data_IF_562699027894
#
_entry.id   IF_562699027894
#
_cell.length_a   1.000
_cell.length_b   1.000
_cell.length_c   1.000
_cell.angle_alpha   90.00
_cell.angle_beta   90.00
_cell.angle_gamma   90.00
#
_symmetry.space_group_name_H-M   'P 1'
#
loop_
_entity.id
_entity.type
_entity.pdbx_description
1 polymer ?
#
# COMPACT_ATOMS: atom_id res chain seq x y z
N UNK A 1 62.48 -24.40 -24.56
CA UNK A 1 61.83 -23.86 -23.59
C UNK A 1 61.03 -22.51 -24.21
N UNK A 2 59.66 -22.68 -24.12
CA UNK A 2 59.07 -21.89 -24.31
C UNK A 2 58.36 -20.62 -23.74
N UNK A 3 57.81 -19.16 -23.88
CA UNK A 3 56.87 -18.85 -25.48
C UNK A 3 56.67 -17.61 -25.11
N UNK A 4 55.93 -17.11 -26.32
CA UNK A 4 55.71 -15.85 -25.99
C UNK A 4 54.69 -15.18 -25.65
N UNK A 5 55.18 -14.14 -24.51
CA UNK A 5 53.95 -13.30 -23.99
C UNK A 5 53.17 -12.50 -25.37
N UNK A 6 51.55 -13.04 -24.93
CA UNK A 6 50.42 -12.17 -25.58
C UNK A 6 50.13 -11.74 -24.50
N UNK A 7 49.53 -10.28 -24.94
CA UNK A 7 48.42 -9.14 -24.05
C UNK A 7 47.00 -10.01 -23.45
N UNK A 8 46.58 -10.31 -22.55
CA UNK A 8 45.62 -10.47 -22.08
C UNK A 8 44.54 -9.53 -21.84
N UNK A 9 43.70 -9.17 -23.08
CA UNK A 9 42.39 -8.21 -22.79
C UNK A 9 41.48 -8.50 -21.63
N UNK A 10 41.54 -8.07 -20.50
CA UNK A 10 40.30 -7.92 -19.24
C UNK A 10 39.15 -7.03 -19.80
N UNK A 11 38.22 -8.45 -20.51
CA UNK A 11 36.67 -8.09 -20.93
C UNK A 11 36.33 -8.03 -19.56
N UNK A 12 35.80 -6.55 -19.60
CA UNK A 12 34.66 -5.77 -18.62
C UNK A 12 33.77 -6.55 -18.38
N UNK A 13 33.11 -7.22 -17.90
CA UNK A 13 31.85 -7.86 -18.09
C UNK A 13 31.26 -6.83 -16.74
N UNK A 14 30.14 -5.42 -16.89
CA UNK A 14 29.45 -5.20 -16.39
C UNK A 14 28.43 -6.09 -15.71
N UNK A 15 28.11 -5.90 -14.08
CA UNK A 15 26.79 -6.95 -13.93
C UNK A 15 25.42 -6.38 -14.70
N UNK A 16 24.87 -7.02 -14.94
CA UNK A 16 23.92 -6.65 -15.72
C UNK A 16 22.62 -6.60 -14.82
N UNK A 17 22.44 -4.59 -14.14
CA UNK A 17 21.33 -4.09 -13.30
C UNK A 17 20.66 -4.70 -13.16
N UNK A 18 19.80 -6.06 -12.80
CA UNK A 18 18.61 -6.52 -12.07
C UNK A 18 18.00 -5.70 -11.25
N UNK A 19 17.18 -5.06 -11.96
CA UNK A 19 16.23 -4.20 -11.26
C UNK A 19 15.33 -5.28 -10.39
N UNK A 20 16.14 -5.35 -8.82
CA UNK A 20 15.12 -5.74 -7.85
C UNK A 20 14.18 -5.19 -7.27
N UNK A 21 13.09 -5.00 -8.00
CA UNK A 21 11.58 -4.97 -7.17
C UNK A 21 12.01 -5.43 -6.18
N UNK A 22 11.57 -4.26 -4.83
CA UNK A 22 11.50 -4.61 -3.51
C UNK A 22 10.45 -5.56 -3.33
N UNK A 23 11.09 -6.40 -3.48
CA UNK A 23 10.25 -7.82 -3.04
C UNK A 23 9.66 -7.72 -1.42
N UNK A 24 8.67 -7.57 -1.32
CA UNK A 24 8.17 -7.57 0.34
C UNK A 24 8.59 -9.04 0.85
N UNK A 25 9.68 -9.31 2.05
CA UNK A 25 10.63 -11.01 2.52
C UNK A 25 9.05 -11.66 2.81
N UNK A 26 7.80 -10.78 3.69
CA UNK A 26 6.71 -11.24 4.25
C UNK A 26 5.24 -10.54 3.81
N UNK A 27 4.51 -11.62 3.86
CA UNK A 27 3.25 -11.11 3.39
C UNK A 27 2.80 -10.50 4.67
N UNK A 28 2.55 -11.41 5.79
CA UNK A 28 2.78 -10.98 7.11
C UNK A 28 3.40 -10.79 8.39
N UNK A 29 3.27 -10.08 9.14
CA UNK A 29 3.92 -10.12 10.28
C UNK A 29 3.09 -9.93 11.45
N UNK A 30 3.56 -10.85 12.48
CA UNK A 30 2.47 -10.86 13.43
C UNK A 30 3.53 -10.94 15.12
N UNK A 31 2.54 -9.70 15.29
CA UNK A 31 3.01 -8.88 16.74
C UNK A 31 2.35 -9.93 18.03
N UNK A 32 2.67 -9.92 18.70
CA UNK A 32 1.88 -10.66 20.21
C UNK A 32 2.44 -10.68 21.11
N UNK A 33 2.19 -11.35 22.59
CA UNK A 33 2.78 -11.59 23.39
C UNK A 33 3.26 -12.88 23.75
N UNK A 34 4.28 -13.22 23.56
CA UNK A 34 4.37 -14.68 23.29
C UNK A 34 3.92 -15.61 25.23
N UNK A 35 3.89 -14.98 25.94
CA UNK A 35 3.66 -15.59 27.14
C UNK A 35 1.71 -15.92 27.23
N UNK A 36 1.14 -14.96 26.60
CA UNK A 36 -0.32 -14.77 26.44
C UNK A 36 -1.08 -15.96 25.62
N UNK A 37 -0.31 -15.68 24.06
CA UNK A 37 -0.71 -16.11 23.02
C UNK A 37 -0.30 -17.20 22.31
N UNK A 38 1.13 -17.41 22.42
CA UNK A 38 2.09 -18.18 21.50
C UNK A 38 1.13 -19.77 21.45
N UNK A 39 1.07 -20.10 22.27
CA UNK A 39 0.31 -21.69 22.21
C UNK A 39 -1.29 -21.98 21.90
N UNK A 40 -1.99 -20.91 22.14
CA UNK A 40 -3.08 -20.79 21.20
C UNK A 40 -3.71 -19.76 20.28
N UNK A 41 -4.21 -18.84 20.54
CA UNK A 41 -4.85 -18.53 19.05
C UNK A 41 -3.76 -18.03 18.00
N UNK A 42 -2.59 -17.34 18.65
CA UNK A 42 -1.41 -17.01 17.43
C UNK A 42 -1.28 -18.48 17.09
N UNK A 43 -0.90 -19.47 17.48
CA UNK A 43 -0.30 -20.42 16.69
C UNK A 43 -1.32 -21.13 15.70
N UNK A 44 -2.75 -20.87 15.67
CA UNK A 44 -3.61 -21.41 15.19
C UNK A 44 -4.10 -20.53 14.17
N UNK A 45 -3.83 -19.37 14.32
CA UNK A 45 -3.82 -18.12 13.54
C UNK A 45 -2.55 -17.99 12.51
N UNK A 46 -1.34 -18.09 12.81
CA UNK A 46 -0.08 -18.89 11.70
C UNK A 46 -0.05 -20.00 11.02
N UNK A 47 -0.75 -20.71 11.59
CA UNK A 47 -1.16 -22.31 11.10
C UNK A 47 -1.98 -21.93 9.91
N UNK A 48 -3.32 -21.39 10.17
CA UNK A 48 -4.40 -21.42 9.42
C UNK A 48 -3.58 -20.37 8.39
N UNK A 49 -2.96 -19.54 8.11
CA UNK A 49 -2.15 -18.81 7.26
C UNK A 49 -1.42 -19.40 6.50
N UNK A 50 -0.53 -19.87 6.71
CA UNK A 50 0.61 -20.89 6.06
C UNK A 50 0.19 -22.02 5.68
N UNK A 51 -1.28 -22.23 5.90
CA UNK A 51 -2.01 -23.15 5.38
C UNK A 51 -2.66 -22.84 3.88
N UNK A 52 -3.18 -21.37 4.03
CA UNK A 52 -3.57 -20.56 3.53
C UNK A 52 -2.53 -19.92 2.31
N UNK A 53 -1.41 -20.65 2.05
CA UNK A 53 0.20 -20.07 1.44
C UNK A 53 0.44 -18.62 1.41
N UNK A 54 0.17 -18.02 2.77
CA UNK A 54 0.60 -16.86 3.01
C UNK A 54 1.74 -16.96 3.40
N UNK A 55 3.20 -15.91 3.36
CA UNK A 55 4.00 -16.07 3.91
C UNK A 55 4.07 -15.27 4.65
N UNK A 56 4.20 -15.82 6.43
CA UNK A 56 4.36 -15.25 7.43
C UNK A 56 5.68 -15.53 8.17
N UNK A 57 6.03 -14.23 9.00
CA UNK A 57 7.07 -13.82 10.29
C UNK A 57 6.02 -13.97 11.31
N UNK A 58 6.40 -14.84 12.28
CA UNK A 58 6.28 -14.57 13.73
C UNK A 58 7.49 -14.20 14.79
N UNK A 59 6.80 -13.45 15.51
CA UNK A 59 7.59 -12.99 16.77
C UNK A 59 7.86 -14.60 17.80
N UNK A 60 9.09 -14.67 17.66
CA UNK A 60 9.99 -15.48 19.09
C UNK A 60 10.45 -14.78 19.78
N UNK A 61 9.77 -14.62 20.60
CA UNK A 61 10.48 -13.72 22.03
C UNK A 61 11.17 -15.30 22.77
N UNK A 62 10.80 -16.14 22.94
CA UNK A 62 11.74 -17.07 23.54
C UNK A 62 13.21 -17.66 23.10
N UNK A 63 13.53 -17.84 21.73
CA UNK A 63 14.20 -17.77 21.10
C UNK A 63 15.90 -16.75 21.08
N UNK A 64 15.30 -15.87 22.12
CA UNK A 64 15.94 -14.52 21.61
C UNK A 64 17.32 -14.10 22.89
N UNK A 65 18.11 -15.32 23.42
CA UNK A 65 19.12 -15.52 24.14
C UNK A 65 20.35 -15.89 22.85
N UNK A 66 20.93 -14.27 22.22
CA UNK A 66 22.32 -14.41 22.67
C UNK A 66 22.65 -13.20 21.01
N UNK A 67 22.10 -13.12 19.87
CA UNK A 67 22.50 -12.15 19.16
C UNK A 67 21.60 -11.02 19.09
N UNK A 68 22.17 -9.68 18.03
CA UNK A 68 21.81 -8.70 17.33
C UNK A 68 20.51 -8.75 17.06
N UNK A 69 19.08 -9.62 17.34
CA UNK A 69 17.85 -9.85 17.03
C UNK A 69 17.33 -8.60 16.29
N UNK A 70 17.60 -7.20 16.93
CA UNK A 70 16.66 -6.20 17.11
C UNK A 70 16.55 -5.87 15.10
N UNK A 71 18.22 -5.91 14.91
CA UNK A 71 17.84 -5.35 12.86
C UNK A 71 17.55 -6.72 12.48
N UNK A 72 17.15 -7.32 13.06
CA UNK A 72 16.48 -8.54 11.83
C UNK A 72 15.02 -8.50 12.25
N UNK A 73 14.49 -8.20 13.36
CA UNK A 73 13.17 -7.81 13.47
C UNK A 73 12.76 -6.33 13.17
N UNK A 74 13.25 -5.72 12.85
CA UNK A 74 13.22 -4.03 12.43
C UNK A 74 13.03 -4.59 10.60
N UNK A 75 13.56 -5.04 10.27
CA UNK A 75 13.75 -5.46 8.71
C UNK A 75 12.83 -6.59 8.55
N UNK A 76 12.00 -7.00 9.08
CA UNK A 76 11.14 -8.37 9.32
C UNK A 76 10.15 -7.52 9.23
N UNK A 77 9.49 -6.47 10.09
CA UNK A 77 8.62 -5.66 9.80
C UNK A 77 8.46 -4.67 8.95
N UNK A 78 10.18 -4.19 8.55
CA UNK A 78 9.87 -3.48 7.60
C UNK A 78 9.61 -3.79 6.11
N UNK A 79 10.13 -5.76 6.01
CA UNK A 79 9.95 -6.26 4.61
C UNK A 79 8.46 -6.87 4.94
N UNK A 80 7.87 -6.38 5.71
CA UNK A 80 6.02 -7.41 5.47
C UNK A 80 5.01 -6.45 5.25
N UNK A 81 3.99 -6.86 3.95
CA UNK A 81 2.74 -6.40 3.70
C UNK A 81 2.18 -5.85 4.70
N UNK A 82 1.82 -6.70 5.21
CA UNK A 82 0.46 -6.85 6.46
C UNK A 82 1.17 -6.72 7.35
N UNK A 83 0.95 -6.09 8.67
CA UNK A 83 1.19 -6.30 10.16
C UNK A 83 -0.53 -6.46 10.84
N UNK A 84 -0.13 -7.74 11.44
CA UNK A 84 -1.41 -7.78 12.63
C UNK A 84 -0.75 -8.01 13.94
N UNK A 85 -1.36 -7.52 14.76
CA UNK A 85 -1.09 -6.94 16.16
C UNK A 85 -1.88 -7.78 17.20
N UNK A 86 -1.94 -8.66 17.44
CA UNK A 86 -2.51 -9.23 18.78
C UNK A 86 -2.36 -8.76 20.17
N UNK A 87 -3.12 -7.91 20.26
CA UNK A 87 -3.44 -7.47 21.94
C UNK A 87 -4.25 -8.52 22.96
N UNK A 88 -3.29 -8.80 24.05
CA UNK A 88 -4.04 -9.47 25.02
C UNK A 88 -3.83 -8.76 26.22
N UNK A 89 -4.18 -9.44 27.37
CA UNK A 89 -4.43 -8.69 28.20
C UNK A 89 -2.70 -8.26 29.04
N UNK A 90 -1.83 -8.93 28.83
CA UNK A 90 -0.55 -8.65 29.29
C UNK A 90 0.52 -7.57 28.34
N UNK A 91 -0.07 -7.49 27.07
CA UNK A 91 0.45 -6.87 25.98
C UNK A 91 1.66 -5.91 26.17
N UNK A 92 1.41 -5.10 26.67
CA UNK A 92 1.82 -3.71 26.95
C UNK A 92 3.18 -4.03 28.19
N UNK A 93 3.11 -5.05 28.85
CA UNK A 93 4.24 -5.45 30.04
C UNK A 93 5.31 -5.55 29.45
N UNK A 94 5.46 -6.27 28.09
CA UNK A 94 6.51 -6.44 27.27
C UNK A 94 7.00 -4.74 26.45
N UNK A 95 7.78 -4.41 26.24
CA UNK A 95 8.80 -3.48 25.91
C UNK A 95 9.11 -3.81 24.60
N UNK A 96 9.28 -5.18 24.21
CA UNK A 96 9.57 -5.64 23.25
C UNK A 96 7.95 -5.35 22.44
N UNK A 97 7.10 -5.55 22.75
CA UNK A 97 5.54 -5.83 22.43
C UNK A 97 6.03 -3.72 21.89
N UNK A 98 5.95 -3.64 22.75
CA UNK A 98 5.93 -2.09 22.55
C UNK A 98 6.77 -1.21 21.78
N UNK A 99 8.08 -1.64 21.31
CA UNK A 99 8.53 -1.18 20.60
C UNK A 99 8.37 -1.85 19.41
N UNK A 100 8.05 -3.03 19.01
CA UNK A 100 7.84 -3.53 17.81
C UNK A 100 6.68 -2.62 17.25
N UNK A 101 5.33 -2.34 17.86
CA UNK A 101 4.17 -1.90 18.27
C UNK A 101 4.74 -0.42 17.44
N UNK A 102 5.69 0.27 17.88
CA UNK A 102 6.43 1.70 17.63
C UNK A 102 6.61 1.77 16.03
N UNK A 103 7.38 0.40 15.62
CA UNK A 103 8.15 0.15 14.72
C UNK A 103 6.81 0.17 13.06
N UNK A 104 5.54 -1.03 13.51
CA UNK A 104 4.80 -1.20 12.95
C UNK A 104 4.20 0.50 12.68
N UNK A 105 3.86 0.97 13.57
CA UNK A 105 2.60 2.08 13.07
C UNK A 105 3.68 3.32 12.79
N UNK A 106 4.85 3.14 13.01
CA UNK A 106 6.06 4.25 11.78
C UNK A 106 6.06 3.34 10.53
N UNK A 107 6.45 2.29 9.89
CA UNK A 107 5.90 1.52 8.54
C UNK A 107 4.49 1.86 8.31
N UNK A 108 3.63 2.00 9.10
CA UNK A 108 2.19 2.14 8.08
C UNK A 108 1.93 4.18 7.66
N UNK A 109 2.76 4.95 8.86
CA UNK A 109 2.54 6.06 7.75
C UNK A 109 4.00 6.04 6.84
N UNK A 110 4.95 5.27 7.03
CA UNK A 110 6.58 5.88 6.05
C UNK A 110 6.34 4.62 5.01
N UNK A 111 5.76 3.69 5.10
CA UNK A 111 5.73 2.73 3.65
C UNK A 111 4.14 2.43 3.51
N UNK A 112 3.39 2.88 3.77
CA UNK A 112 1.93 2.60 3.70
C UNK A 112 1.76 0.70 4.04
N UNK A 113 2.24 0.01 4.66
CA UNK A 113 2.06 -0.70 5.54
C UNK A 113 0.33 -1.00 6.10
N UNK A 114 -0.51 -2.04 5.72
CA UNK A 114 -1.92 -2.21 6.49
C UNK A 114 -1.60 -2.64 7.59
N UNK A 115 -2.04 -2.42 8.53
CA UNK A 115 -2.19 -2.80 10.27
C UNK A 115 -3.32 -3.16 10.50
N UNK A 116 -3.87 -4.24 10.94
CA UNK A 116 -4.83 -5.30 11.58
C UNK A 116 -4.87 -6.01 13.05
N UNK A 117 -5.28 -4.94 13.62
CA UNK A 117 -5.48 -5.01 15.00
C UNK A 117 -6.61 -6.12 15.46
N UNK A 118 -6.22 -7.12 16.32
CA UNK A 118 -6.82 -8.47 17.08
C UNK A 118 -6.97 -8.10 18.36
N UNK A 119 -8.35 -8.16 19.07
CA UNK A 119 -8.27 -7.31 20.93
C UNK A 119 -8.60 -9.08 21.23
N UNK A 120 -7.90 -9.89 21.97
CA UNK A 120 -7.79 -11.15 22.55
C UNK A 120 -8.40 -11.40 23.65
N UNK A 121 -9.27 -11.05 24.09
CA UNK A 121 -10.00 -10.96 25.49
C UNK A 121 -9.73 -9.70 25.79
N UNK A 122 -9.84 -8.73 25.55
CA UNK A 122 -9.49 -7.14 25.63
C UNK A 122 -10.07 -6.58 24.86
N UNK A 123 -10.84 -5.47 25.79
CA UNK A 123 -11.69 -4.36 24.91
C UNK A 123 -11.02 -3.24 24.51
N UNK A 124 -11.35 -2.94 22.56
CA UNK A 124 -10.50 -2.60 22.41
C UNK A 124 -10.43 -0.84 23.13
N UNK A 125 -11.04 -0.29 23.73
CA UNK A 125 -10.87 1.37 24.67
C UNK A 125 -10.18 1.00 25.80
N UNK A 126 -9.67 -0.19 26.33
CA UNK A 126 -8.48 -0.78 26.91
C UNK A 126 -7.56 -0.17 26.53
N UNK A 127 -7.13 -1.04 25.39
CA UNK A 127 -5.88 -0.34 24.54
C UNK A 127 -5.77 1.11 23.82
N UNK A 128 -6.83 1.95 23.70
CA UNK A 128 -6.82 2.89 23.31
C UNK A 128 -6.48 4.01 24.66
N UNK A 129 -7.44 3.77 25.74
CA UNK A 129 -7.16 4.93 26.62
C UNK A 129 -6.22 4.23 27.87
N UNK A 130 -5.35 3.24 27.40
CA UNK A 130 -4.53 2.56 28.31
C UNK A 130 -5.39 2.25 29.65
N UNK A 131 -6.08 1.90 29.86
CA UNK A 131 -6.67 1.59 31.14
C UNK A 131 -6.81 0.36 31.19
N UNK A 132 -6.99 -0.64 32.69
CA UNK A 132 -6.76 -1.46 33.65
C UNK A 132 -5.29 -2.20 33.11
N UNK A 133 -5.31 -3.19 32.89
CA UNK A 133 -4.16 -3.69 32.48
C UNK A 133 -2.86 -3.40 31.67
N UNK A 134 -3.37 -2.83 31.12
CA UNK A 134 -2.83 -1.45 29.77
C UNK A 134 -1.57 0.07 30.82
N UNK A 135 -2.88 0.13 31.81
CA UNK A 135 -2.84 0.97 32.66
C UNK A 135 -1.65 0.96 33.85
N UNK A 136 -2.05 -0.70 34.00
CA UNK A 136 -0.81 -1.35 35.32
C UNK A 136 0.62 -1.43 34.50
N UNK A 137 0.83 -2.18 33.51
CA UNK A 137 1.72 -2.07 32.64
C UNK A 137 2.64 -0.76 32.72
N UNK A 138 2.01 0.26 32.40
CA UNK A 138 2.94 1.36 32.73
C UNK A 138 2.76 2.06 33.51
N UNK A 139 2.70 1.75 34.82
CA UNK A 139 2.87 1.98 36.38
C UNK A 139 4.25 0.68 36.84
N UNK A 140 4.45 -0.18 35.81
CA UNK A 140 6.03 -0.66 36.11
C UNK A 140 7.06 0.25 35.16
N UNK A 141 6.41 0.63 33.92
CA UNK A 141 7.44 1.12 33.12
C UNK A 141 7.90 2.82 33.69
N UNK A 142 7.94 2.77 34.92
CA UNK A 142 7.78 4.46 35.33
C UNK A 142 9.03 5.10 35.27
N UNK A 143 9.87 4.25 35.20
CA UNK A 143 11.26 4.52 35.44
C UNK A 143 11.76 4.35 33.88
N UNK A 144 11.40 4.34 32.89
CA UNK A 144 11.84 4.66 31.59
C UNK A 144 11.74 5.72 31.05
N UNK A 145 12.71 5.75 30.26
CA UNK A 145 12.79 7.52 29.24
C UNK A 145 11.10 7.88 29.15
N UNK A 146 10.81 9.01 29.63
CA UNK A 146 9.66 9.47 28.63
C UNK A 146 9.42 9.85 27.53
N UNK A 147 10.55 10.11 26.97
CA UNK A 147 10.23 10.33 25.42
C UNK A 147 9.80 8.67 24.64
N UNK A 148 10.57 7.51 25.37
CA UNK A 148 9.86 6.46 24.92
C UNK A 148 8.34 5.84 25.45
N UNK A 149 8.09 6.27 26.94
CA UNK A 149 7.04 6.20 27.08
C UNK A 149 5.86 6.62 26.14
N UNK A 150 5.72 7.72 25.96
CA UNK A 150 5.11 8.67 25.20
C UNK A 150 4.85 8.00 23.77
N UNK A 151 5.83 7.87 23.09
CA UNK A 151 5.50 7.03 21.85
C UNK A 151 5.16 5.56 21.77
N UNK A 152 5.09 4.71 23.23
CA UNK A 152 4.48 3.95 23.12
C UNK A 152 3.18 3.93 23.22
N UNK A 153 2.98 5.52 24.24
CA UNK A 153 1.44 5.55 24.10
C UNK A 153 0.57 6.19 22.66
N UNK A 154 1.70 6.77 21.99
CA UNK A 154 0.93 7.24 20.74
C UNK A 154 0.21 6.36 19.75
N UNK A 155 1.09 5.10 20.14
CA UNK A 155 1.17 3.69 19.10
C UNK A 155 0.12 2.94 19.50
N UNK A 156 0.15 3.02 20.93
CA UNK A 156 -1.37 1.82 21.56
C UNK A 156 -2.68 2.62 21.09
N UNK A 157 -2.44 4.47 21.48
CA UNK A 157 -3.50 4.92 21.27
C UNK A 157 -4.08 4.93 19.26
N UNK A 158 -2.68 5.14 18.63
CA UNK A 158 -3.05 5.37 17.10
C UNK A 158 -3.77 3.57 16.77
N UNK A 159 -2.90 2.58 17.33
CA UNK A 159 -3.20 1.35 16.74
C UNK A 159 -4.36 0.78 17.38
N UNK A 160 -4.94 0.91 18.76
CA UNK A 160 -6.78 0.79 19.29
C UNK A 160 -7.62 1.34 18.58
N UNK A 161 -7.32 2.63 17.49
CA UNK A 161 -8.24 3.44 17.02
C UNK A 161 -8.89 2.74 15.67
N UNK A 162 -7.21 1.56 15.22
CA UNK A 162 -7.72 0.94 13.63
C UNK A 162 -9.14 -0.15 13.91
N UNK A 163 -9.80 -0.06 12.71
CA UNK A 163 -11.06 -1.41 12.60
C UNK A 163 -10.34 -2.63 12.58
N UNK A 164 -10.43 -3.25 13.80
CA UNK A 164 -10.20 -4.83 13.58
C UNK A 164 -11.09 -6.00 14.31
N UNK A 165 -10.70 -6.80 14.96
CA UNK A 165 -11.97 -7.81 15.18
C UNK A 165 -11.23 -7.45 16.72
N UNK A 166 -12.70 -7.95 17.55
CA UNK A 166 -13.23 -7.82 19.21
C UNK A 166 -13.36 -9.37 19.32
N UNK A 167 -12.83 -10.33 19.70
CA UNK A 167 -13.01 -11.33 19.95
C UNK A 167 -14.21 -11.89 20.95
N UNK A 168 -14.15 -10.96 21.67
CA UNK A 168 -15.19 -10.85 22.74
C UNK A 168 -16.48 -11.01 22.30
N UNK A 169 -16.54 -9.44 21.21
CA UNK A 169 -17.63 -9.06 20.90
C UNK A 169 -18.03 -9.37 19.36
N UNK A 170 -17.24 -10.58 18.57
CA UNK A 170 -17.41 -11.03 17.25
C UNK A 170 -17.59 -11.95 17.46
N UNK A 171 -18.79 -12.81 16.78
CA UNK A 171 -19.29 -14.16 16.34
C UNK A 171 -19.58 -15.04 17.57
N UNK A 172 -19.72 -14.38 18.51
CA UNK A 172 -19.96 -15.02 19.95
C UNK A 172 -18.64 -15.68 20.70
N UNK A 173 -17.56 -15.27 20.51
CA UNK A 173 -16.23 -15.91 20.74
C UNK A 173 -15.64 -17.15 20.14
N UNK A 174 -16.41 -17.23 19.00
CA UNK A 174 -15.87 -18.94 18.24
C UNK A 174 -14.50 -18.42 17.35
N UNK A 175 -12.95 -18.54 18.43
CA UNK A 175 -11.58 -18.18 17.36
C UNK A 175 -11.65 -18.89 16.10
N UNK A 176 -12.40 -20.34 15.49
CA UNK A 176 -12.23 -20.96 14.25
C UNK A 176 -12.88 -20.14 13.57
N UNK A 177 -13.95 -19.44 13.97
CA UNK A 177 -14.71 -18.80 12.76
C UNK A 177 -13.82 -17.04 12.43
N UNK A 178 -13.50 -16.69 13.71
CA UNK A 178 -12.77 -15.16 13.77
C UNK A 178 -11.95 -15.91 12.82
N UNK A 179 -11.14 -16.13 13.12
CA UNK A 179 -9.52 -16.97 12.34
C UNK A 179 -9.84 -17.11 10.69
N UNK A 180 -11.16 -17.84 10.21
CA UNK A 180 -11.57 -18.26 9.52
C UNK A 180 -11.73 -16.90 8.22
N UNK A 181 -12.14 -15.60 9.34
CA UNK A 181 -12.63 -14.32 8.76
C UNK A 181 -11.20 -13.48 8.31
N UNK A 182 -10.14 -13.67 9.56
CA UNK A 182 -9.16 -12.92 9.40
C UNK A 182 -8.34 -13.54 8.34
N UNK A 183 -8.61 -14.72 7.84
CA UNK A 183 -7.48 -15.61 6.68
C UNK A 183 -8.47 -14.68 5.50
N UNK A 184 -9.69 -14.91 5.31
CA UNK A 184 -9.97 -14.42 3.70
C UNK A 184 -10.04 -12.55 3.78
N UNK A 185 -9.79 -11.95 5.10
CA UNK A 185 -9.67 -10.68 4.69
C UNK A 185 -8.19 -10.26 4.54
N UNK A 186 -7.42 -11.26 5.07
CA UNK A 186 -5.73 -10.95 4.65
C UNK A 186 -5.87 -11.69 3.34
N UNK A 187 -6.54 -12.52 3.01
CA UNK A 187 -6.20 -13.41 1.61
C UNK A 187 -7.21 -12.56 0.11
N UNK A 188 -8.16 -11.67 0.66
CA UNK A 188 -8.44 -10.54 -0.05
C UNK A 188 -7.67 -9.02 0.05
N UNK A 189 -6.96 -9.11 0.79
CA UNK A 189 -6.10 -7.48 0.79
C UNK A 189 -4.57 -7.96 0.21
N UNK A 190 -4.67 -9.30 0.49
CA UNK A 190 -3.55 -9.98 -0.55
C UNK A 190 -3.69 -10.21 -2.11
N UNK A 191 -4.59 -10.56 -2.28
CA UNK A 191 -5.10 -10.60 -3.61
C UNK A 191 -5.69 -8.94 -4.35
N UNK A 192 -6.61 -8.39 -3.71
CA UNK A 192 -6.95 -6.85 -3.78
C UNK A 192 -6.20 -5.88 -4.24
N UNK A 193 -4.50 -6.59 -3.56
CA UNK A 193 -3.52 -5.51 -2.86
C UNK A 193 -3.57 -4.68 -3.56
N UNK A 194 -3.92 -3.14 -3.20
CA UNK A 194 -3.04 -2.07 -3.16
C UNK A 194 -2.17 -2.18 -4.47
N UNK A 195 -2.04 -0.94 -5.49
CA UNK A 195 -1.43 -0.97 -6.53
C UNK A 195 -0.15 -0.45 -5.99
N UNK A 196 0.68 -1.07 -5.71
CA UNK A 196 1.89 -0.88 -4.85
C UNK A 196 2.07 0.97 -5.12
N UNK A 197 1.83 1.95 -4.37
CA UNK A 197 1.66 3.19 -4.69
C UNK A 197 2.90 4.01 -5.26
N UNK A 198 4.19 3.99 -4.58
CA UNK A 198 5.79 4.25 -4.45
C UNK A 198 5.68 4.06 -3.34
N UNK A 199 7.36 3.68 -3.33
CA UNK A 199 8.29 3.51 -2.05
C UNK A 199 7.80 5.32 -1.32
N UNK A 200 8.08 5.52 -0.34
CA UNK A 200 7.87 6.74 0.63
C UNK A 200 7.04 7.82 -0.29
N UNK A 201 5.82 7.72 0.32
CA UNK A 201 4.90 8.69 -0.47
C UNK A 201 4.75 9.92 0.03
N UNK A 202 5.71 10.77 0.12
CA UNK A 202 5.77 12.07 0.39
C UNK A 202 5.23 13.31 -0.55
N UNK A 203 3.86 13.41 0.26
CA UNK A 203 3.02 14.85 -0.41
C UNK A 203 2.23 14.10 -1.30
N UNK A 204 1.50 13.08 -0.93
CA UNK A 204 0.55 11.76 -1.84
C UNK A 204 -0.25 12.16 -1.19
N UNK A 205 -0.91 12.71 -0.04
CA UNK A 205 -2.66 12.78 0.79
C UNK A 205 -3.04 14.23 0.33
N UNK A 206 -2.13 15.07 -0.19
CA UNK A 206 -2.49 16.59 -0.13
C UNK A 206 -3.77 16.20 -1.79
N UNK A 207 -2.45 15.88 -3.08
CA UNK A 207 -2.49 15.32 -4.20
C UNK A 207 -4.10 14.03 -3.85
N UNK A 208 -4.31 13.05 -3.45
CA UNK A 208 -5.60 12.63 -3.03
C UNK A 208 -6.83 13.54 -2.78
N UNK A 209 -6.42 14.23 -1.30
CA UNK A 209 -7.78 14.69 -1.08
C UNK A 209 -7.84 15.80 -2.55
N UNK A 210 -6.86 16.96 -2.97
CA UNK A 210 -7.85 17.41 -3.80
C UNK A 210 -8.34 16.62 -5.11
N UNK A 211 -8.64 15.65 -5.89
CA UNK A 211 -8.71 14.75 -6.33
C UNK A 211 -9.75 14.24 -6.22
N UNK A 212 -10.02 13.59 -4.86
CA UNK A 212 -10.69 13.40 -4.14
C UNK A 212 -12.35 14.12 -3.97
N UNK A 213 -12.01 15.25 -4.09
CA UNK A 213 -12.85 16.65 -4.16
C UNK A 213 -13.45 16.90 -5.02
N UNK A 214 -12.77 16.51 -6.17
CA UNK A 214 -12.85 16.59 -7.72
C UNK A 214 -14.14 15.11 -7.74
N UNK A 215 -14.04 14.10 -7.53
CA UNK A 215 -14.31 12.60 -7.69
C UNK A 215 -15.95 13.29 -7.12
N UNK A 216 -16.18 13.79 -6.43
CA UNK A 216 -17.52 14.07 -5.54
C UNK A 216 -18.02 12.28 -5.20
N UNK A 217 -17.30 11.96 -4.64
CA UNK A 217 -17.59 10.27 -4.23
C UNK A 217 -19.03 10.62 -2.76
N UNK A 218 -20.12 10.00 -3.70
CA UNK A 218 -21.41 10.10 -2.58
C UNK A 218 -22.83 10.93 -3.78
N UNK A 219 -21.68 11.99 -4.83
CA UNK A 219 -23.32 12.51 -5.78
C UNK A 219 -23.56 11.66 -6.36
N UNK A 220 -24.56 11.04 -7.29
CA UNK A 220 -25.92 10.34 -8.17
C UNK A 220 -25.40 10.74 -9.17
N UNK A 221 -24.18 11.05 -9.68
CA UNK A 221 -23.81 11.64 -10.85
C UNK A 221 -22.77 10.71 -11.44
N UNK A 222 -22.18 10.33 -12.93
CA UNK A 222 -21.20 9.79 -13.85
C UNK A 222 -20.11 10.90 -13.80
N UNK A 223 -18.76 10.92 -13.13
CA UNK A 223 -17.56 11.89 -13.33
C UNK A 223 -16.42 11.33 -13.98
N UNK A 224 -15.76 11.83 -15.01
CA UNK A 224 -14.61 11.48 -15.48
C UNK A 224 -13.37 12.60 -15.33
N UNK A 225 -12.52 12.11 -14.81
CA UNK A 225 -11.71 13.15 -14.50
C UNK A 225 -10.18 12.44 -14.95
N UNK A 226 -9.73 13.60 -15.70
CA UNK A 226 -8.45 13.47 -16.51
C UNK A 226 -6.93 13.87 -15.47
N UNK A 227 -6.03 13.06 -15.16
CA UNK A 227 -4.93 13.74 -14.51
C UNK A 227 -3.83 13.53 -15.85
N UNK A 228 -3.24 15.30 -15.92
CA UNK A 228 -3.14 15.33 -16.98
C UNK A 228 -1.05 15.80 -16.61
N UNK A 229 -0.18 15.64 -17.19
CA UNK A 229 1.26 15.59 -17.00
C UNK A 229 2.25 14.83 -17.65
N UNK A 230 3.72 15.67 -17.84
CA UNK A 230 4.58 14.66 -18.11
C UNK A 230 5.04 13.91 -17.49
N UNK A 231 5.73 12.50 -18.19
CA UNK A 231 6.20 11.39 -18.13
C UNK A 231 6.92 11.79 -16.42
N UNK A 232 7.14 11.05 -15.85
CA UNK A 232 7.78 10.87 -13.96
C UNK A 232 7.22 11.73 -12.93
N UNK A 233 5.78 13.04 -13.47
CA UNK A 233 5.46 13.77 -12.35
C UNK A 233 4.82 12.76 -11.40
N UNK A 234 4.67 11.39 -11.06
CA UNK A 234 3.38 10.67 -10.23
C UNK A 234 2.37 10.50 -10.79
N UNK A 235 1.80 11.01 -11.98
CA UNK A 235 0.55 10.44 -12.20
C UNK A 235 -0.27 9.02 -11.44
N UNK A 236 0.64 8.16 -12.13
CA UNK A 236 0.55 6.57 -12.18
C UNK A 236 0.75 6.73 -10.55
N UNK A 237 1.40 7.03 -9.84
CA UNK A 237 1.42 7.55 -8.41
C UNK A 237 -0.03 7.37 -7.46
N UNK A 238 -0.76 8.80 -7.90
CA UNK A 238 -1.47 9.59 -7.27
C UNK A 238 -2.94 9.09 -7.48
N UNK A 239 -3.21 8.24 -8.91
CA UNK A 239 -4.04 7.28 -9.26
C UNK A 239 -4.49 6.11 -8.39
N UNK A 240 -3.15 5.43 -8.22
CA UNK A 240 -3.35 4.10 -7.01
C UNK A 240 -2.97 4.73 -5.75
N UNK A 241 -3.15 5.50 -5.41
CA UNK A 241 -3.24 6.20 -4.09
C UNK A 241 -5.22 6.64 -4.03
N UNK A 242 -5.54 7.48 -5.38
CA UNK A 242 -6.98 7.26 -4.93
C UNK A 242 -7.59 5.88 -5.39
N UNK A 243 -7.03 5.00 -6.57
CA UNK A 243 -7.73 3.95 -6.13
C UNK A 243 -8.10 3.44 -4.38
N UNK A 244 -6.96 3.53 -3.88
CA UNK A 244 -6.87 2.75 -2.48
C UNK A 244 -7.47 3.48 -1.51
N UNK A 245 -7.57 4.88 -1.94
CA UNK A 245 -8.43 5.58 -0.43
C UNK A 245 -9.70 5.32 -1.12
N UNK A 246 -10.57 5.44 -2.16
CA UNK A 246 -11.77 5.34 -2.27
C UNK A 246 -12.55 3.88 -2.96
N UNK A 247 -11.99 3.10 -3.25
CA UNK A 247 -12.21 1.55 -4.20
C UNK A 247 -13.50 0.51 -3.15
N UNK A 248 -13.41 0.93 -2.01
CA UNK A 248 -14.55 0.34 -0.97
C UNK A 248 -16.06 1.11 -0.79
N UNK A 249 -16.01 2.16 -1.33
CA UNK A 249 -17.13 2.65 -2.00
C UNK A 249 -18.06 2.69 -3.21
N UNK A 250 -17.78 1.80 -3.91
CA UNK A 250 -18.38 0.57 -5.36
C UNK A 250 -18.36 -0.52 -5.20
N UNK A 251 -19.61 -0.54 -6.48
CA UNK A 251 -19.63 -2.08 -6.44
C UNK A 251 -18.72 -2.88 -7.26
N UNK A 252 -18.10 -2.32 -8.27
CA UNK A 252 -16.94 -2.49 -9.24
C UNK A 252 -15.97 -1.65 -9.28
N UNK A 253 -14.44 -2.76 -9.02
CA UNK A 253 -13.50 -1.61 -9.00
C UNK A 253 -12.16 -2.29 -9.73
N UNK A 254 -11.45 -1.93 -10.76
CA UNK A 254 -10.17 -1.81 -11.78
C UNK A 254 -9.36 -0.49 -11.99
N UNK A 255 -7.95 -1.21 -11.88
CA UNK A 255 -7.10 -0.59 -12.03
C UNK A 255 -6.32 -1.03 -13.20
N UNK A 256 -6.68 -0.31 -14.34
CA UNK A 256 -5.73 -1.13 -15.69
C UNK A 256 -4.22 -0.18 -15.83
N UNK A 257 -3.43 -0.31 -15.33
CA UNK A 257 -2.10 -0.14 -15.49
C UNK A 257 -1.40 -0.10 -17.13
N UNK A 258 -0.86 0.57 -17.00
CA UNK A 258 0.34 1.30 -18.44
C UNK A 258 -0.69 0.34 -19.73
N UNK A 259 -1.57 0.79 -19.90
CA UNK A 259 -2.22 0.93 -21.05
C UNK A 259 -1.90 0.69 -22.31
N UNK A 260 -1.27 1.66 -22.68
CA UNK A 260 -0.01 1.69 -23.93
C UNK A 260 0.68 0.55 -23.85
N UNK A 261 1.17 -0.87 -22.73
CA UNK A 261 2.35 -1.82 -23.55
C UNK A 261 1.00 -2.92 -23.36
N UNK A 262 -0.15 -2.69 -23.49
CA UNK A 262 -1.19 -3.55 -23.34
C UNK A 262 -1.75 -3.98 -24.21
N UNK A 263 -2.14 -5.24 -24.88
CA UNK A 263 -3.33 -5.70 -25.55
C UNK A 263 -4.90 -5.39 -25.76
N UNK A 264 -5.56 -4.46 -26.20
CA UNK A 264 -6.85 -4.37 -25.55
C UNK A 264 -7.43 -5.15 -25.29
N UNK A 265 -7.65 -6.25 -25.94
CA UNK A 265 -8.62 -7.97 -25.58
C UNK A 265 -8.36 -8.25 -24.05
N UNK A 266 -6.90 -7.85 -23.88
CA UNK A 266 -5.94 -8.35 -22.30
C UNK A 266 -6.73 -7.36 -21.69
N UNK A 267 -6.71 -5.83 -21.77
CA UNK A 267 -7.45 -4.89 -20.68
C UNK A 267 -8.94 -5.01 -20.50
N UNK A 268 -9.76 -5.65 -21.39
CA UNK A 268 -11.03 -5.28 -21.72
C UNK A 268 -11.65 -6.80 -20.56
N UNK A 269 -10.62 -8.00 -20.97
CA UNK A 269 -10.85 -9.33 -20.41
C UNK A 269 -10.21 -8.75 -18.71
N UNK A 270 -9.40 -8.19 -18.25
CA UNK A 270 -9.20 -7.45 -16.92
C UNK A 270 -10.31 -6.55 -16.15
N UNK A 271 -10.20 -5.45 -17.29
CA UNK A 271 -11.59 -4.65 -16.32
C UNK A 271 -13.21 -5.28 -16.11
N UNK A 272 -13.57 -6.26 -17.44
CA UNK A 272 -14.37 -7.46 -16.96
C UNK A 272 -14.21 -8.54 -15.50
N UNK A 273 -13.13 -8.83 -15.43
CA UNK A 273 -12.44 -9.57 -14.55
C UNK A 273 -12.48 -8.76 -12.96
N UNK A 274 -12.25 -7.45 -13.01
CA UNK A 274 -11.79 -6.98 -11.94
C UNK A 274 -13.12 -6.44 -11.40
N UNK A 275 -13.81 -5.92 -12.28
CA UNK A 275 -15.47 -5.65 -12.00
C UNK A 275 -16.46 -6.97 -11.61
N UNK A 276 -16.28 -8.32 -12.52
CA UNK A 276 -17.30 -9.19 -12.25
C UNK A 276 -16.50 -10.23 -11.22
N UNK A 277 -17.33 -10.64 -10.24
CA UNK A 277 -17.24 -12.09 -9.37
C UNK A 277 -16.38 -12.89 -10.68
N UNK A 278 -15.63 -14.45 -10.59
CA UNK A 278 -14.97 -14.94 -11.83
C UNK A 278 -16.30 -15.74 -12.11
N UNK A 279 -17.14 -15.23 -12.66
CA UNK A 279 -17.75 -16.58 -13.82
C UNK A 279 -17.43 -15.75 -15.41
N UNK A 280 -16.39 -17.37 -15.85
CA UNK A 280 -15.98 -17.40 -17.28
C UNK A 280 -16.48 -16.34 -18.51
N UNK A 281 -15.27 -15.27 -18.42
CA UNK A 281 -16.30 -14.14 -18.99
C UNK A 281 -14.75 -14.29 -19.86
N UNK A 282 -16.04 -14.62 -21.40
CA UNK A 282 -15.34 -15.03 -22.98
C UNK A 282 -14.97 -13.74 -23.37
N UNK A 283 -14.09 -13.70 -23.71
CA UNK A 283 -14.09 -12.11 -24.77
C UNK A 283 -13.38 -12.55 -25.92
N UNK A 284 -14.40 -12.76 -27.33
CA UNK A 284 -13.06 -13.12 -27.67
C UNK A 284 -12.64 -12.22 -29.18
N UNK A 285 -13.07 -11.30 -29.08
CA UNK A 285 -12.44 -10.08 -29.83
C UNK A 285 -12.87 -8.91 -29.04
N UNK A 286 -12.31 -8.22 -29.82
CA UNK A 286 -12.40 -6.22 -28.87
C UNK A 286 -14.18 -5.93 -29.36
N UNK A 287 -14.52 -5.80 -30.26
CA UNK A 287 -16.04 -5.94 -30.71
C UNK A 287 -16.80 -6.63 -29.66
N UNK A 288 -16.86 -7.74 -29.34
CA UNK A 288 -17.36 -8.53 -28.15
C UNK A 288 -17.39 -7.65 -26.42
N UNK A 289 -15.80 -7.35 -26.51
CA UNK A 289 -15.52 -7.17 -25.28
C UNK A 289 -16.17 -5.95 -24.96
N UNK A 290 -16.23 -4.36 -25.81
CA UNK A 290 -17.13 -3.22 -25.68
C UNK A 290 -18.56 -3.88 -25.63
N UNK A 291 -19.18 -4.59 -26.44
CA UNK A 291 -20.29 -4.62 -25.91
C UNK A 291 -20.74 -5.01 -24.28
N UNK A 292 -19.44 -6.02 -23.65
CA UNK A 292 -19.97 -6.73 -22.73
C UNK A 292 -19.82 -5.27 -21.79
N UNK A 293 -18.80 -4.87 -21.79
CA UNK A 293 -18.31 -3.58 -21.01
C UNK A 293 -19.57 -2.32 -20.73
N UNK A 294 -19.89 -1.73 -22.38
CA UNK A 294 -21.56 -1.47 -22.09
C UNK A 294 -22.38 -1.50 -21.39
N UNK A 295 -22.62 -3.22 -21.34
CA UNK A 295 -23.90 -3.23 -20.65
C UNK A 295 -23.38 -3.53 -19.34
N UNK A 296 -22.54 -3.95 -19.07
CA UNK A 296 -21.90 -4.04 -17.51
C UNK A 296 -21.84 -2.55 -16.62
N UNK A 297 -21.16 -1.75 -17.02
CA UNK A 297 -20.28 -0.95 -16.49
C UNK A 297 -21.31 0.09 -16.37
N UNK A 298 -22.62 -0.08 -17.56
CA UNK A 298 -24.05 0.82 -17.44
C UNK A 298 -24.85 0.29 -16.01
N UNK A 299 -24.66 -1.06 -15.38
CA UNK A 299 -25.51 -1.75 -14.56
C UNK A 299 -24.82 -1.52 -13.20
N UNK A 300 -23.58 -1.17 -13.04
CA UNK A 300 -22.95 -0.97 -11.65
C UNK A 300 -21.89 0.02 -11.25
N UNK A 301 -22.49 0.69 -10.38
CA UNK A 301 -21.73 1.84 -9.40
C UNK A 301 -20.10 1.21 -9.42
N UNK A 302 -19.15 2.03 -10.44
CA UNK A 302 -18.27 1.61 -10.62
C UNK A 302 -16.84 2.46 -10.32
N UNK A 303 -15.59 2.49 -9.72
CA UNK A 303 -14.37 3.00 -9.68
C UNK A 303 -13.35 2.15 -10.59
N UNK A 304 -13.13 2.93 -12.02
CA UNK A 304 -12.39 2.52 -12.80
C UNK A 304 -11.52 3.46 -13.25
N UNK A 305 -9.95 3.41 -12.99
CA UNK A 305 -8.84 3.93 -13.02
C UNK A 305 -8.34 3.07 -14.47
N UNK A 306 -7.69 4.37 -14.84
CA UNK A 306 -7.01 3.91 -16.94
C UNK A 306 -5.73 4.69 -16.90
N UNK A 307 -4.55 3.83 -16.58
CA UNK A 307 -3.13 4.48 -16.53
C UNK A 307 -2.41 4.25 -17.77
N UNK A 308 -2.08 5.63 -18.23
CA UNK A 308 -0.80 5.77 -19.22
C UNK A 308 -1.47 5.68 -20.39
N UNK A 309 -2.79 6.30 -20.96
CA UNK A 309 -3.53 6.48 -22.18
C UNK A 309 -2.65 7.18 -23.29
N UNK A 310 -2.71 7.14 -24.43
CA UNK A 310 -1.96 7.63 -25.66
C UNK A 310 -2.60 7.92 -26.96
N UNK A 311 -4.03 6.72 -26.92
CA UNK A 311 -4.45 7.17 -28.09
C UNK A 311 -5.81 6.93 -27.71
N UNK A 312 -6.70 7.02 -29.07
CA UNK A 312 -8.09 7.21 -28.95
C UNK A 312 -8.82 5.63 -29.52
N UNK A 313 -8.02 4.93 -29.76
CA UNK A 313 -8.29 3.36 -30.08
C UNK A 313 -8.51 2.87 -28.78
N UNK A 314 -7.37 3.36 -27.63
CA UNK A 314 -7.28 2.66 -26.65
C UNK A 314 -8.77 2.87 -25.74
N UNK A 315 -9.39 4.59 -26.25
CA UNK A 315 -10.37 4.62 -25.33
C UNK A 315 -11.84 3.96 -25.88
N UNK A 316 -11.50 3.99 -27.11
CA UNK A 316 -12.85 3.08 -27.69
C UNK A 316 -12.83 1.53 -27.65
N UNK A 317 -11.74 1.26 -27.19
CA UNK A 317 -11.50 -0.36 -27.11
C UNK A 317 -11.98 -0.51 -25.52
N UNK A 318 -11.98 0.44 -24.77
CA UNK A 318 -12.40 0.34 -23.29
C UNK A 318 -13.95 0.76 -23.32
N UNK A 319 -14.48 1.26 -23.89
CA UNK A 319 -15.66 1.62 -24.43
C UNK A 319 -15.56 2.76 -23.17
N UNK A 320 -14.68 3.79 -23.09
CA UNK A 320 -14.37 4.71 -22.03
C UNK A 320 -15.59 5.78 -22.79
N UNK A 321 -16.73 6.45 -22.77
CA UNK A 321 -17.31 7.69 -23.25
C UNK A 321 -18.55 7.29 -22.10
N UNK A 322 -18.70 8.70 -21.65
CA UNK A 322 -19.93 9.11 -20.26
C UNK A 322 -21.12 8.21 -20.07
N UNK A 323 -22.17 8.12 -20.96
CA UNK A 323 -23.23 6.97 -21.32
C UNK A 323 -22.97 5.76 -21.35
N UNK A 324 -21.67 5.14 -20.97
CA UNK A 324 -20.91 3.73 -20.84
C UNK A 324 -21.52 3.23 -19.52
N UNK A 325 -21.35 4.39 -17.87
CA UNK A 325 -21.59 4.02 -16.79
C UNK A 325 -22.70 4.61 -16.33
N UNK A 326 -22.99 3.43 -15.18
CA UNK A 326 -24.50 3.93 -14.39
C UNK A 326 -24.18 5.09 -13.81
N UNK A 327 -25.09 5.82 -12.98
CA UNK A 327 -25.16 6.44 -12.21
C UNK A 327 -24.20 6.51 -10.98
N UNK A 328 -23.49 7.09 -10.35
CA UNK A 328 -22.45 7.26 -9.01
C UNK A 328 -21.16 6.70 -9.75
N UNK A 329 -20.70 6.42 -10.95
CA UNK A 329 -19.67 5.92 -10.77
C UNK A 329 -18.63 7.23 -11.36
N UNK A 330 -17.20 6.49 -11.04
CA UNK A 330 -15.61 7.17 -11.26
C UNK A 330 -15.05 7.02 -12.03
N UNK A 331 -14.22 7.68 -12.80
CA UNK A 331 -13.31 7.01 -13.93
C UNK A 331 -12.58 8.01 -13.81
N UNK A 332 -11.09 7.53 -13.93
CA UNK A 332 -9.71 8.56 -13.90
C UNK A 332 -8.86 8.07 -15.28
N UNK A 333 -8.58 8.96 -15.70
CA UNK A 333 -8.12 8.58 -16.83
C UNK A 333 -6.11 9.31 -16.30
N UNK A 334 -5.02 8.90 -16.41
CA UNK A 334 -3.80 9.11 -16.66
C UNK A 334 -3.47 9.75 -17.97
N UNK A 335 -2.99 10.82 -18.54
CA UNK A 335 -2.50 10.68 -19.62
C UNK A 335 -1.51 11.46 -19.88
N UNK A 336 -0.55 12.04 -20.97
CA UNK A 336 -0.03 13.01 -21.49
C UNK A 336 -0.01 14.10 -22.37
N UNK A 337 -1.36 13.48 -22.88
CA UNK A 337 -1.95 14.26 -24.11
C UNK A 337 -3.63 14.82 -23.34
N UNK A 338 -3.70 16.10 -23.64
CA UNK A 338 -4.71 17.19 -23.15
C UNK A 338 -5.89 16.50 -24.55
N UNK A 339 -5.88 16.76 -26.02
CA UNK A 339 -6.44 16.36 -26.39
C UNK A 339 -7.35 15.14 -26.07
N UNK A 340 -6.93 14.28 -25.91
CA UNK A 340 -7.66 12.72 -25.00
C UNK A 340 -8.42 13.07 -24.23
N UNK A 341 -8.21 13.57 -23.55
CA UNK A 341 -9.40 14.45 -22.30
C UNK A 341 -10.85 15.65 -22.67
N UNK A 342 -9.86 16.09 -23.79
CA UNK A 342 -11.31 17.17 -24.45
C UNK A 342 -11.98 16.21 -25.40
N UNK A 343 -11.76 15.18 -25.90
CA UNK A 343 -12.35 14.26 -26.45
C UNK A 343 -13.46 13.74 -25.67
N UNK A 344 -13.26 13.60 -24.71
CA UNK A 344 -13.86 12.83 -23.57
C UNK A 344 -14.69 13.71 -22.77
N UNK A 345 -14.56 14.76 -23.10
CA UNK A 345 -15.18 15.78 -22.54
C UNK A 345 -14.80 15.80 -21.04
N UNK A 346 -14.11 15.52 -19.94
CA UNK A 346 -13.70 15.74 -18.80
C UNK A 346 -14.52 16.70 -18.07
N UNK A 347 -15.13 15.57 -17.05
CA UNK A 347 -15.65 16.87 -16.06
C UNK A 347 -14.58 17.61 -14.91
N UNK A 348 -13.26 17.32 -15.04
CA UNK A 348 -12.35 18.31 -14.56
C UNK A 348 -10.76 17.96 -14.96
N UNK A 349 -10.32 18.47 -15.34
CA UNK A 349 -8.82 18.31 -15.66
C UNK A 349 -7.53 18.50 -14.47
N UNK A 350 -7.30 18.07 -13.73
CA UNK A 350 -5.86 17.97 -12.33
C UNK A 350 -4.60 17.93 -13.26
N UNK A 351 -4.25 18.72 -13.12
CA UNK A 351 -2.38 19.16 -13.59
C UNK A 351 -2.00 19.14 -12.99
N UNK A 352 -0.68 18.00 -12.71
CA UNK A 352 0.08 17.20 -12.35
C UNK A 352 1.13 18.45 -11.89
N UNK A 353 1.71 18.66 -10.61
CA UNK A 353 2.17 19.69 -10.49
C UNK A 353 3.18 18.70 -9.83
N UNK A 354 4.99 19.38 -9.93
CA UNK A 354 6.12 19.44 -9.12
C UNK A 354 6.16 19.26 -7.79
N UNK A 355 6.72 18.29 -7.44
CA UNK A 355 6.73 18.65 -5.82
C UNK A 355 7.80 20.13 -5.05
N UNK A 356 6.91 20.52 -4.14
CA UNK A 356 7.92 21.71 -3.84
C UNK A 356 9.15 21.45 -2.95
N UNK A 357 9.93 22.40 -2.67
CA UNK A 357 11.09 22.66 -2.42
C UNK A 357 10.88 21.75 -1.22
N UNK A 358 10.35 21.31 -0.57
CA UNK A 358 10.62 20.44 0.75
C UNK A 358 10.46 18.79 0.63
N UNK A 359 8.63 19.30 -0.18
CA UNK A 359 8.62 17.77 -0.37
C UNK A 359 9.50 17.02 -1.34
N UNK A 360 10.42 17.87 -2.21
CA UNK A 360 11.31 16.87 -3.11
C UNK A 360 13.02 16.70 -2.44
N UNK A 361 12.94 17.51 -1.35
CA UNK A 361 14.25 17.13 0.01
C UNK A 361 13.91 15.98 0.56
N UNK A 362 12.71 15.78 1.13
CA UNK A 362 12.41 14.74 1.79
C UNK A 362 12.59 13.65 1.01
N UNK A 363 11.83 13.22 0.06
CA UNK A 363 12.10 12.52 -1.04
C UNK A 363 13.15 11.87 -1.01
N UNK A 364 14.05 12.95 -1.81
CA UNK A 364 15.01 12.28 -2.14
C UNK A 364 15.80 11.98 -1.09
N UNK A 365 15.96 12.52 0.42
CA UNK A 365 16.42 11.74 1.38
C UNK A 365 15.88 10.82 1.82
N UNK A 366 14.82 10.00 1.51
CA UNK A 366 14.03 8.75 1.76
C UNK A 366 14.78 7.98 0.65
N UNK A 367 15.47 8.47 -0.40
CA UNK A 367 15.90 7.45 -1.17
C UNK A 367 17.13 7.25 -1.55
N UNK A 368 17.77 8.23 -1.01
CA UNK A 368 19.45 8.25 -0.56
C UNK A 368 19.86 7.73 0.57
N UNK A 369 19.10 8.61 1.73
CA UNK A 369 19.39 8.22 2.99
C UNK A 369 18.71 7.01 3.77
N UNK A 370 17.39 7.06 3.48
CA UNK A 370 16.27 6.30 4.33
C UNK A 370 16.20 6.75 5.48
N UNK A 371 15.99 8.13 5.57
CA UNK A 371 15.56 9.01 6.05
C UNK A 371 14.73 10.26 5.74
N UNK A 372 14.05 10.68 6.72
CA UNK A 372 13.08 11.91 6.52
C UNK A 372 14.06 13.36 5.84
N UNK A 373 15.32 12.96 6.41
CA UNK A 373 16.40 14.02 5.99
C UNK A 373 17.71 13.65 5.91
N UNK A 374 18.40 14.41 4.95
CA UNK A 374 19.51 14.82 4.63
C UNK A 374 20.64 14.18 5.76
N UNK A 375 22.02 13.40 5.70
CA UNK A 375 22.42 13.24 7.11
C UNK A 375 23.63 14.51 6.93
N UNK A 376 23.81 14.77 8.50
CA UNK A 376 24.59 16.01 8.52
C UNK A 376 26.10 16.00 7.45
N UNK A 377 25.80 17.60 7.11
CA UNK A 377 27.04 18.06 6.14
C UNK A 377 26.46 17.56 4.15
N UNK A 378 25.74 17.03 3.97
CA UNK A 378 24.88 16.65 2.65
C UNK A 378 23.73 17.49 2.45
N UNK A 379 23.41 18.50 4.08
CA UNK A 379 22.37 19.59 3.27
C UNK A 379 22.29 20.18 1.92
N UNK A 380 23.41 21.04 1.79
CA UNK A 380 23.77 21.84 0.73
C UNK A 380 22.91 20.75 -0.78
N UNK A 381 24.13 19.66 -0.66
CA UNK A 381 24.49 19.11 -1.90
C UNK A 381 22.84 18.10 -2.23
N UNK A 382 22.31 18.03 -1.32
CA UNK A 382 20.99 17.92 -1.47
C UNK A 382 20.03 18.85 -2.25
N UNK A 383 19.92 19.64 -1.56
CA UNK A 383 19.19 21.02 -2.10
C UNK A 383 19.52 21.43 -3.34
N UNK A 384 20.95 21.12 -3.83
CA UNK A 384 21.53 21.53 -4.95
C UNK A 384 20.70 20.47 -6.15
N UNK A 385 20.39 19.61 -5.65
CA UNK A 385 20.15 18.24 -6.22
C UNK A 385 18.64 18.41 -6.70
N UNK A 386 18.08 18.76 -5.23
CA UNK A 386 16.66 19.01 -5.62
C UNK A 386 16.18 20.17 -7.02
N UNK A 387 16.56 21.04 -6.71
CA UNK A 387 17.20 22.37 -7.72
C UNK A 387 17.08 21.70 -8.97
N UNK A 388 18.25 21.26 -9.47
CA UNK A 388 18.29 19.99 -10.56
C UNK A 388 17.30 19.79 -11.43
N UNK A 389 16.65 18.87 -9.91
CA UNK A 389 15.40 18.10 -10.54
C UNK A 389 14.32 18.93 -10.54
N UNK A 390 14.08 19.98 -10.21
CA UNK A 390 13.00 20.78 -10.71
C UNK A 390 11.98 20.27 -9.91
N UNK A 391 11.82 19.43 -8.89
CA UNK A 391 10.38 18.50 -8.22
C UNK A 391 10.27 17.77 -9.00
N UNK A 392 10.56 17.33 -9.83
CA UNK A 392 10.18 16.04 -10.67
C UNK A 392 10.55 14.96 -10.04
N UNK A 393 9.36 14.08 -9.42
CA UNK A 393 9.54 12.81 -8.30
C UNK A 393 10.64 11.59 -9.01
N UNK A 394 10.51 11.02 -10.19
CA UNK A 394 11.21 10.35 -10.64
C UNK A 394 12.69 10.68 -10.87
N UNK A 395 13.02 12.00 -11.23
CA UNK A 395 14.30 12.45 -11.26
C UNK A 395 14.82 12.43 -9.93
N UNK A 396 14.20 12.60 -9.09
CA UNK A 396 14.82 12.79 -7.46
C UNK A 396 14.81 11.21 -6.80
N UNK A 397 13.96 10.22 -7.16
CA UNK A 397 14.28 8.64 -7.26
C UNK A 397 14.95 8.06 -7.36
N UNK A 398 16.08 8.26 -8.69
CA UNK A 398 17.09 7.87 -9.52
C UNK A 398 18.47 8.15 -9.19
N UNK A 399 18.55 9.44 -8.96
CA UNK A 399 20.10 9.89 -8.23
C UNK A 399 19.56 9.50 -6.60
#
# INVERSE_FOLDING_TARGET
MAARKRDEASSSTFPSSSSSLKRWRYDVFISFRGEDTRKTFTSHLCMALKEAGINVFIDNEELRRGQDIGAELVRAIQGSRISVIVFSEWYADSTWCLEELVKIMECKRTLGQIVLPIFYDVDPSDVRKQTRSFAEAFLKHKDTDHNKVQRWRDALLGSGNLSGWDLTNTLDGHEAEIIRNIIEEITRLLNNTYSHVAPYQVGIDSRVQAIGECLGVGFDDVRIIGILGMGGMGKTTVAKAIYNEFYDRFEGKSFLEKVREKKQVDLQKQLLSDILKPTKIKVSSVAQGIKVIEKRLGSLKVLVIIDDIDSVEQLEALAIKRDTFAQGSRIIITTRDEHLLDILEVNQIYRAQPMEEEEALELLSWHAFKNTFPNKGYFELARELVGYCRGLPLALQVL
#
